data_IF_335565967230
#
_entry.id   IF_335565967230
#
_cell.length_a   1.000
_cell.length_b   1.000
_cell.length_c   1.000
_cell.angle_alpha   90.00
_cell.angle_beta   90.00
_cell.angle_gamma   90.00
#
_symmetry.space_group_name_H-M   'P 1'
#
loop_
_entity.id
_entity.type
_entity.pdbx_description
1 polymer ?
#
# COMPACT_ATOMS: atom_id res chain seq x y z
N UNK A 1 1.32 31.85 2.24
CA UNK A 1 2.22 31.05 1.23
C UNK A 1 0.87 30.99 0.37
N UNK A 2 0.50 31.77 -0.25
CA UNK A 2 -0.42 30.75 -1.20
C UNK A 2 -0.42 29.27 -2.33
N UNK A 3 -1.05 28.17 -1.95
CA UNK A 3 -0.84 27.34 -2.19
C UNK A 3 -1.30 27.78 -4.23
N UNK A 4 -0.67 27.47 -4.86
CA UNK A 4 -1.14 27.19 -6.38
C UNK A 4 -2.09 26.30 -6.88
N UNK A 5 -2.98 26.10 -7.62
CA UNK A 5 -3.35 25.27 -8.38
C UNK A 5 -2.65 23.62 -8.49
N UNK A 6 -3.33 22.75 -8.79
CA UNK A 6 -2.03 21.40 -9.19
C UNK A 6 -2.47 21.50 -11.17
N UNK A 7 -1.41 21.53 -11.53
CA UNK A 7 -1.28 20.89 -12.99
C UNK A 7 -1.39 19.60 -13.23
N UNK A 8 -1.75 19.08 -14.13
CA UNK A 8 -2.68 17.68 -14.45
C UNK A 8 -1.32 16.54 -14.28
N UNK A 9 -0.40 17.17 -14.86
CA UNK A 9 1.08 16.31 -14.94
C UNK A 9 1.41 16.19 -13.81
N UNK A 10 1.14 16.89 -12.33
CA UNK A 10 1.71 16.76 -11.70
C UNK A 10 0.84 16.32 -10.41
N UNK A 11 -0.84 15.40 -10.78
CA UNK A 11 -1.08 14.30 -9.99
C UNK A 11 -0.63 12.75 -10.10
N UNK A 12 -0.12 12.39 -9.16
CA UNK A 12 0.11 11.23 -8.90
C UNK A 12 -0.80 10.29 -9.06
N UNK A 13 -2.12 10.29 -9.05
CA UNK A 13 -3.30 9.69 -9.15
C UNK A 13 -3.82 10.14 -10.74
N UNK A 14 -3.30 9.42 -11.61
CA UNK A 14 -3.80 9.63 -13.22
C UNK A 14 -5.15 9.73 -13.58
N UNK A 15 -5.11 7.80 -13.07
CA UNK A 15 -6.11 7.16 -14.15
C UNK A 15 -7.68 7.31 -12.59
N UNK A 16 -7.46 8.71 -11.87
CA UNK A 16 -8.51 8.37 -10.53
C UNK A 16 -10.08 8.26 -10.94
N UNK A 17 -10.47 8.90 -12.07
CA UNK A 17 -11.78 8.88 -12.75
C UNK A 17 -12.13 7.19 -13.70
N UNK A 18 -11.14 6.46 -13.37
CA UNK A 18 -11.36 5.17 -14.71
C UNK A 18 -11.56 5.31 -15.94
N UNK A 19 -11.18 6.50 -16.82
CA UNK A 19 -10.82 6.54 -18.15
C UNK A 19 -9.98 5.68 -18.77
N UNK A 20 -8.90 5.19 -18.46
CA UNK A 20 -8.01 4.54 -18.92
C UNK A 20 -7.91 3.06 -18.40
N UNK A 21 -7.34 2.42 -19.55
CA UNK A 21 -7.01 1.00 -18.74
C UNK A 21 -6.57 0.49 -17.41
N UNK A 22 -7.23 -0.01 -16.39
CA UNK A 22 -7.01 -0.07 -14.58
C UNK A 22 -5.70 -1.26 -14.55
N UNK A 23 -5.83 -2.33 -15.93
CA UNK A 23 -5.20 -3.23 -15.66
C UNK A 23 -3.61 -2.90 -15.86
N UNK A 24 -2.67 -3.79 -15.87
CA UNK A 24 -1.59 -3.92 -15.99
C UNK A 24 -0.64 -3.08 -17.19
N UNK A 25 -1.42 -3.45 -18.61
CA UNK A 25 -1.01 -2.90 -20.05
C UNK A 25 -0.82 -1.03 -19.51
N UNK A 26 -2.46 -0.55 -19.15
CA UNK A 26 -1.81 0.55 -18.72
C UNK A 26 -1.17 1.04 -17.31
N UNK A 27 -1.73 0.39 -16.70
CA UNK A 27 -0.30 0.90 -15.64
C UNK A 27 0.95 1.26 -15.65
N UNK A 28 1.73 0.31 -16.43
CA UNK A 28 2.43 0.20 -17.43
C UNK A 28 2.76 1.89 -18.48
N UNK A 29 1.50 2.01 -19.28
CA UNK A 29 2.17 3.69 -19.64
C UNK A 29 1.89 4.63 -19.31
N UNK A 30 1.40 4.68 -17.38
CA UNK A 30 0.48 5.85 -16.78
C UNK A 30 2.32 5.93 -15.99
N UNK A 31 3.16 4.96 -16.59
CA UNK A 31 4.49 4.96 -15.44
C UNK A 31 4.68 4.35 -14.07
N UNK A 32 3.64 3.25 -13.83
CA UNK A 32 3.56 2.15 -12.91
C UNK A 32 4.30 1.54 -12.80
N UNK A 33 5.78 0.76 -12.06
CA UNK A 33 6.18 -0.26 -12.41
C UNK A 33 7.57 0.21 -12.76
N UNK A 34 7.78 1.73 -13.12
CA UNK A 34 8.91 2.15 -14.24
C UNK A 34 10.07 2.77 -13.03
N UNK A 35 11.08 1.75 -13.12
CA UNK A 35 12.05 1.79 -12.51
C UNK A 35 12.44 1.54 -10.71
N UNK A 36 11.69 0.58 -10.88
CA UNK A 36 10.98 -0.01 -9.48
C UNK A 36 11.85 -0.73 -8.27
N UNK A 37 12.89 -1.32 -9.95
CA UNK A 37 13.93 -1.81 -9.01
C UNK A 37 15.13 -1.43 -9.14
N UNK A 38 15.34 -0.37 -10.06
CA UNK A 38 16.33 0.48 -9.33
C UNK A 38 16.39 1.26 -8.68
N UNK A 39 15.11 1.70 -7.99
CA UNK A 39 14.57 2.50 -6.74
C UNK A 39 14.66 1.00 -5.40
N UNK A 40 14.32 0.04 -5.39
CA UNK A 40 14.90 -1.18 -4.60
C UNK A 40 16.31 -1.14 -4.50
N UNK A 41 17.45 -1.26 -5.35
CA UNK A 41 18.74 -0.78 -5.79
C UNK A 41 19.88 0.14 -4.79
N UNK A 42 18.42 1.09 -4.63
CA UNK A 42 19.04 2.58 -3.46
C UNK A 42 18.92 1.76 -2.37
N UNK A 43 18.83 0.76 -2.04
CA UNK A 43 18.47 0.40 -0.77
C UNK A 43 17.77 1.04 0.68
N UNK A 44 17.53 -0.09 0.86
CA UNK A 44 15.96 0.47 2.66
C UNK A 44 15.83 1.78 2.90
N UNK A 45 17.16 2.16 3.83
CA UNK A 45 17.32 3.78 4.48
C UNK A 45 17.28 4.33 3.34
N UNK A 46 18.10 4.46 2.20
CA UNK A 46 18.03 5.38 1.15
C UNK A 46 16.65 6.02 0.84
N UNK A 47 15.36 4.85 0.62
CA UNK A 47 14.28 5.20 0.86
C UNK A 47 13.28 5.61 1.60
N UNK A 48 14.05 5.44 2.73
CA UNK A 48 13.29 5.93 4.24
C UNK A 48 13.24 7.66 4.14
N UNK A 49 15.04 7.88 3.69
CA UNK A 49 15.56 9.32 4.10
C UNK A 49 14.41 10.00 3.18
N UNK A 50 14.12 9.32 1.41
CA UNK A 50 13.48 10.72 0.83
C UNK A 50 11.93 10.28 1.15
N UNK A 51 11.67 9.18 1.62
CA UNK A 51 10.17 10.05 2.21
C UNK A 51 10.34 11.00 3.41
N UNK A 52 10.76 10.73 4.24
CA UNK A 52 11.11 11.83 5.18
C UNK A 52 11.71 13.43 5.01
N UNK A 53 12.31 13.34 3.42
CA UNK A 53 12.91 14.58 2.81
C UNK A 53 11.68 15.12 2.36
N UNK A 54 10.63 14.42 1.49
CA UNK A 54 9.25 14.52 1.38
C UNK A 54 8.49 15.43 1.67
N UNK A 55 8.47 15.39 2.97
CA UNK A 55 7.69 15.89 4.48
C UNK A 55 6.14 14.87 3.99
N UNK A 56 6.08 13.78 3.57
CA UNK A 56 4.86 12.80 3.69
C UNK A 56 4.55 12.84 4.74
N UNK A 57 2.85 12.98 5.36
CA UNK A 57 2.21 12.73 6.51
C UNK A 57 1.48 11.89 5.94
N UNK A 58 0.70 11.02 7.09
CA UNK A 58 -0.58 9.83 6.77
C UNK A 58 -1.53 10.25 6.14
N UNK A 59 -2.19 9.65 5.80
CA UNK A 59 -3.32 9.87 4.41
C UNK A 59 -4.68 9.56 5.39
N UNK A 60 -4.25 8.68 6.56
CA UNK A 60 -5.61 7.91 7.09
C UNK A 60 -6.19 8.68 8.12
N UNK A 61 -6.26 10.41 8.20
CA UNK A 61 -6.57 11.36 9.09
C UNK A 61 -5.82 11.58 10.33
N UNK A 62 -4.84 10.55 10.84
CA UNK A 62 -3.77 10.61 11.77
C UNK A 62 -2.49 11.70 12.03
N UNK A 63 -2.31 12.15 10.45
CA UNK A 63 -1.62 12.94 9.63
C UNK A 63 0.09 12.89 10.73
N UNK A 64 0.42 11.95 10.88
CA UNK A 64 1.85 11.62 11.68
C UNK A 64 2.62 11.13 10.33
N UNK A 65 3.91 11.47 9.88
CA UNK A 65 5.03 11.70 9.44
C UNK A 65 5.25 10.06 9.00
N UNK A 66 4.93 9.96 7.70
CA UNK A 66 5.20 8.89 7.39
C UNK A 66 6.94 8.16 6.94
N UNK A 67 7.52 8.65 6.96
CA UNK A 67 9.12 8.30 6.41
C UNK A 67 9.38 7.92 8.13
N UNK A 68 9.34 9.08 9.13
CA UNK A 68 9.55 8.39 10.67
C UNK A 68 8.50 7.11 10.80
N UNK A 69 7.40 7.07 11.02
CA UNK A 69 6.95 5.61 10.92
C UNK A 69 7.89 4.64 10.42
N UNK A 70 7.62 4.52 9.46
CA UNK A 70 8.49 3.60 8.62
C UNK A 70 10.32 3.34 9.11
N UNK A 71 10.96 4.16 9.80
CA UNK A 71 11.96 3.90 10.46
C UNK A 71 11.50 3.62 12.09
N UNK A 72 10.52 3.26 12.22
CA UNK A 72 10.53 2.61 14.15
C UNK A 72 10.49 1.10 13.56
N UNK A 73 10.78 0.54 12.45
CA UNK A 73 10.65 -1.01 12.22
C UNK A 73 11.93 -1.39 12.34
N UNK A 74 12.05 -2.91 12.88
CA UNK A 74 13.61 -3.17 13.11
C UNK A 74 14.14 -3.16 11.91
N UNK A 75 15.85 -2.93 11.72
CA UNK A 75 16.63 -2.82 10.99
C UNK A 75 17.13 -4.64 10.88
N UNK A 76 17.08 -5.25 12.04
CA UNK A 76 17.19 -6.99 11.73
C UNK A 76 15.82 -7.40 11.79
N UNK A 77 15.81 -8.06 10.95
CA UNK A 77 14.53 -9.31 10.56
C UNK A 77 14.86 -10.42 11.74
N UNK A 78 13.54 -10.43 12.62
CA UNK A 78 13.86 -12.11 13.61
C UNK A 78 13.62 -12.98 12.44
N UNK A 79 14.42 -13.94 12.21
CA UNK A 79 13.47 -15.38 11.57
C UNK A 79 12.19 -15.82 12.44
N UNK A 80 12.05 -15.38 13.90
CA UNK A 80 10.66 -16.30 14.67
C UNK A 80 9.54 -15.12 14.69
N UNK A 81 9.75 -14.21 13.33
CA UNK A 81 8.96 -12.71 13.54
C UNK A 81 9.14 -11.83 12.52
N UNK A 82 8.94 -12.33 11.25
CA UNK A 82 9.09 -11.85 10.49
C UNK A 82 8.22 -10.20 10.19
N UNK A 83 8.20 -9.49 9.59
CA UNK A 83 7.92 -8.62 9.20
C UNK A 83 7.14 -8.11 8.54
N UNK A 84 5.63 -7.39 8.62
CA UNK A 84 4.90 -7.44 7.50
C UNK A 84 4.22 -6.03 7.74
N UNK A 85 3.69 -5.91 6.00
CA UNK A 85 3.51 -4.44 6.27
C UNK A 85 1.88 -4.69 5.86
N UNK A 86 0.83 -4.16 6.75
CA UNK A 86 -0.57 -4.04 6.49
C UNK A 86 -0.86 -2.57 6.10
N UNK A 87 -1.82 -2.83 4.79
CA UNK A 87 -1.93 -1.60 4.15
C UNK A 87 -3.80 -1.89 4.29
N UNK A 88 -3.89 -0.47 5.12
CA UNK A 88 -5.70 -0.05 5.45
C UNK A 88 -6.24 0.18 4.80
N UNK A 89 -7.17 -0.35 3.63
CA UNK A 89 -8.34 -0.13 2.92
C UNK A 89 -9.72 -0.61 3.35
N UNK A 90 -9.93 -0.43 4.31
CA UNK A 90 -11.47 -0.38 5.12
C UNK A 90 -12.22 1.14 4.81
N UNK A 91 -11.49 2.11 4.83
CA UNK A 91 -12.38 3.68 4.51
C UNK A 91 -13.71 3.33 4.52
N UNK A 92 -14.08 3.27 6.41
CA UNK A 92 -15.57 2.99 6.63
C UNK A 92 -15.75 4.75 7.50
N UNK A 93 -14.97 6.06 6.95
CA UNK A 93 -15.11 6.97 7.16
C UNK A 93 -16.06 7.36 6.31
N UNK A 94 -17.24 8.18 6.94
CA UNK A 94 -17.76 8.60 6.31
C UNK A 94 -17.22 9.77 5.43
N UNK A 95 -18.41 9.98 4.09
CA UNK A 95 -17.74 10.90 3.26
C UNK A 95 -15.88 10.79 2.60
N UNK A 96 -15.20 9.42 3.08
CA UNK A 96 -14.23 9.31 2.34
C UNK A 96 -14.58 8.42 1.28
N UNK A 97 -13.70 8.52 0.14
CA UNK A 97 -14.02 7.61 -0.95
C UNK A 97 -12.72 7.56 -2.01
N UNK A 98 -11.66 8.25 -1.40
CA UNK A 98 -10.25 8.19 -1.94
C UNK A 98 -9.70 6.78 -2.45
N UNK A 99 -9.58 5.65 -1.29
CA UNK A 99 -9.06 4.67 -1.38
C UNK A 99 -9.93 3.57 -2.39
N UNK A 100 -11.12 3.78 -2.03
CA UNK A 100 -12.10 3.32 -3.14
C UNK A 100 -11.74 3.44 -4.84
N UNK A 101 -11.53 4.72 -5.31
CA UNK A 101 -11.14 4.71 -6.22
C UNK A 101 -9.76 4.87 -6.55
N UNK A 102 -8.56 4.94 -5.81
CA UNK A 102 -7.71 4.66 -6.39
C UNK A 102 -7.68 2.51 -6.02
N UNK A 103 -8.29 2.14 -5.77
CA UNK A 103 -8.57 0.53 -5.78
C UNK A 103 -9.24 -0.04 -7.28
N UNK A 104 -9.85 1.04 -7.31
CA UNK A 104 -11.03 0.52 -8.31
C UNK A 104 -10.35 0.70 -9.86
N UNK A 105 -9.52 1.88 -9.73
CA UNK A 105 -9.22 2.43 -11.52
C UNK A 105 -7.83 2.42 -11.69
N UNK A 106 -6.99 2.57 -10.72
CA UNK A 106 -5.29 2.49 -10.36
C UNK A 106 -4.79 1.59 -9.24
N UNK A 107 -5.04 0.32 -9.22
CA UNK A 107 -4.93 -1.06 -8.16
C UNK A 107 -3.41 -0.82 -8.33
N UNK A 108 -2.57 -1.04 -9.57
CA UNK A 108 -1.24 -1.15 -9.59
C UNK A 108 0.00 0.01 -8.79
N UNK A 109 -0.68 1.05 -8.85
CA UNK A 109 0.01 2.07 -7.99
C UNK A 109 -0.12 1.72 -6.50
N UNK A 110 -0.92 1.01 -5.77
CA UNK A 110 -1.18 0.75 -4.23
C UNK A 110 -0.59 -0.60 -4.56
N UNK A 111 -0.14 -1.57 -5.20
CA UNK A 111 0.37 -2.55 -4.84
C UNK A 111 2.17 -2.33 -5.31
N UNK A 112 2.62 -1.72 -6.23
CA UNK A 112 4.06 -0.85 -6.35
C UNK A 112 4.36 -0.15 -5.46
N UNK A 113 3.58 0.50 -4.53
CA UNK A 113 3.91 1.17 -3.41
C UNK A 113 3.85 0.72 -2.08
N UNK A 114 3.36 -0.55 -2.21
CA UNK A 114 3.50 -1.92 -1.27
C UNK A 114 4.84 -2.29 -1.47
N UNK A 115 5.40 -2.99 -2.56
CA UNK A 115 6.69 -3.18 -2.68
C UNK A 115 7.95 -2.01 -1.89
N UNK A 116 7.81 -1.14 -2.55
CA UNK A 116 8.63 -0.13 -2.03
C UNK A 116 8.47 0.08 -0.68
N UNK A 117 7.38 0.34 -0.30
CA UNK A 117 6.96 0.31 1.61
C UNK A 117 7.27 -0.56 2.40
N UNK A 118 7.20 -1.74 1.57
CA UNK A 118 7.24 -3.21 2.58
C UNK A 118 9.02 -3.17 2.57
N UNK A 119 9.97 -3.18 1.28
CA UNK A 119 10.86 -3.33 1.01
C UNK A 119 11.86 -2.20 2.09
N UNK A 120 11.00 -0.73 2.40
CA UNK A 120 12.42 0.30 3.00
C UNK A 120 11.90 -0.16 4.49
N UNK A 121 10.89 -1.03 4.66
CA UNK A 121 10.68 -1.53 5.91
C UNK A 121 11.07 -2.81 6.63
N UNK A 122 11.20 -3.46 5.33
CA UNK A 122 12.18 -4.89 5.08
C UNK A 122 11.14 -6.11 5.87
N UNK A 123 9.80 -5.82 5.35
CA UNK A 123 8.57 -6.17 5.23
C UNK A 123 9.05 -7.54 4.25
N UNK A 124 8.74 -8.61 5.17
CA UNK A 124 8.78 -9.95 3.89
C UNK A 124 7.05 -10.15 3.43
N UNK A 125 6.14 -9.67 3.65
CA UNK A 125 4.71 -9.37 2.53
C UNK A 125 4.23 -8.17 3.58
N UNK A 126 2.90 -8.01 2.72
CA UNK A 126 2.09 -7.19 2.40
C UNK A 126 0.62 -7.90 2.93
N UNK A 127 -0.50 -7.48 3.41
CA UNK A 127 -1.59 -7.16 3.60
C UNK A 127 -2.19 -6.45 3.60
N UNK A 128 -3.22 -6.13 2.52
CA UNK A 128 -4.15 -5.18 2.28
C UNK A 128 -5.50 -5.67 2.64
N UNK A 129 -6.08 -5.26 3.70
CA UNK A 129 -7.14 -4.85 4.27
C UNK A 129 -8.65 -4.50 3.55
N UNK A 130 -9.10 -4.98 2.71
CA UNK A 130 -10.03 -4.22 2.39
C UNK A 130 -11.37 -4.19 2.79
N UNK A 131 -12.21 -3.20 3.13
CA UNK A 131 -13.13 -3.01 3.39
C UNK A 131 -14.14 -4.05 2.88
N UNK A 132 -15.17 -4.55 3.55
CA UNK A 132 -16.05 -5.84 3.24
C UNK A 132 -17.24 -5.40 2.00
N UNK A 133 -17.36 -4.06 2.17
CA UNK A 133 -18.36 -3.59 1.34
C UNK A 133 -18.05 -3.32 -0.47
N UNK A 134 -16.83 -3.27 -0.23
CA UNK A 134 -15.93 -2.86 -1.44
C UNK A 134 -16.01 -4.31 -2.38
N UNK A 135 -16.27 -4.99 -2.67
CA UNK A 135 -16.90 -6.28 -3.37
C UNK A 135 -16.21 -6.14 -4.99
N UNK A 136 -16.61 -4.89 -5.62
CA UNK A 136 -15.98 -4.66 -6.90
C UNK A 136 -14.76 -4.48 -7.07
N UNK A 137 -14.55 -3.47 -6.22
CA UNK A 137 -13.01 -2.77 -5.75
C UNK A 137 -12.08 -4.21 -5.24
N UNK A 138 -12.47 -5.65 -4.54
CA UNK A 138 -12.13 -6.71 -4.25
C UNK A 138 -11.44 -7.27 -5.60
N UNK A 139 -12.44 -7.80 -6.20
CA UNK A 139 -12.33 -8.55 -7.48
C UNK A 139 -10.94 -8.09 -8.30
N UNK A 140 -11.22 -6.01 -8.38
CA UNK A 140 -10.21 -5.57 -9.34
C UNK A 140 -8.68 -5.78 -8.49
N UNK A 141 -8.53 -5.75 -7.38
CA UNK A 141 -7.54 -5.86 -6.89
C UNK A 141 -7.19 -6.95 -6.45
N UNK A 142 -7.93 -8.16 -6.72
CA UNK A 142 -7.18 -9.57 -6.47
C UNK A 142 -6.75 -9.95 -8.25
N UNK A 143 -7.47 -9.08 -9.31
CA UNK A 143 -7.07 -9.29 -10.59
C UNK A 143 -5.85 -8.51 -10.96
N UNK A 144 -5.36 -7.80 -10.11
CA UNK A 144 -4.49 -6.83 -10.39
C UNK A 144 -3.40 -7.13 -9.49
N UNK A 145 -3.57 -7.87 -8.25
CA UNK A 145 -2.29 -8.49 -7.64
C UNK A 145 -1.86 -9.45 -8.67
N UNK A 146 -2.76 -10.41 -9.13
CA UNK A 146 -2.84 -11.65 -9.68
C UNK A 146 -1.94 -11.74 -11.26
N UNK A 147 -1.99 -10.14 -11.77
CA UNK A 147 -1.31 -9.23 -13.23
C UNK A 147 -0.32 -8.82 -12.44
N UNK A 148 0.39 -8.96 -10.93
CA UNK A 148 1.68 -8.66 -10.98
C UNK A 148 2.69 -9.49 -10.36
N UNK A 149 2.23 -10.37 -10.20
CA UNK A 149 2.57 -11.86 -9.98
C UNK A 149 2.84 -12.27 -11.42
N UNK A 150 2.07 -12.73 -12.14
CA UNK A 150 2.47 -12.96 -13.67
C UNK A 150 3.48 -12.34 -14.44
N UNK A 151 3.16 -11.13 -14.12
CA UNK A 151 4.93 -10.12 -14.45
C UNK A 151 6.18 -10.18 -13.82
N UNK A 152 5.78 -11.17 -12.97
CA UNK A 152 7.15 -11.42 -11.66
C UNK A 152 7.43 -9.86 -10.96
N UNK A 153 6.45 -8.84 -10.74
CA UNK A 153 6.47 -7.79 -10.26
C UNK A 153 6.31 -7.63 -8.70
N UNK A 154 5.80 -9.03 -8.29
CA UNK A 154 5.59 -9.32 -6.67
C UNK A 154 5.79 -10.99 -6.85
N UNK A 155 6.15 -11.61 -5.36
CA UNK A 155 6.24 -12.97 -5.30
C UNK A 155 7.82 -13.00 -4.74
N UNK A 156 8.38 -14.08 -5.37
CA UNK A 156 10.05 -14.23 -5.83
C UNK A 156 10.82 -13.45 -6.38
N UNK A 157 11.60 -12.47 -5.97
CA UNK A 157 13.04 -11.80 -6.83
C UNK A 157 11.60 -11.18 -7.39
N UNK A 158 11.14 -10.10 -6.67
CA UNK A 158 10.17 -9.36 -6.53
C UNK A 158 10.83 -8.29 -7.67
N UNK A 159 10.47 -7.69 -8.92
CA UNK A 159 11.07 -6.97 -10.17
C UNK A 159 12.43 -7.28 -10.62
N UNK A 160 12.74 -8.80 -10.28
CA UNK A 160 13.85 -8.93 -10.63
C UNK A 160 15.49 -8.27 -9.32
N UNK A 161 14.98 -7.88 -8.41
CA UNK A 161 15.57 -7.31 -7.58
C UNK A 161 16.37 -8.22 -6.23
N UNK A 162 16.17 -9.11 -6.49
CA UNK A 162 16.72 -10.39 -5.47
C UNK A 162 15.65 -10.18 -4.17
N UNK A 163 14.92 -9.50 -4.01
CA UNK A 163 14.13 -9.51 -3.09
C UNK A 163 12.77 -10.35 -2.95
N UNK A 164 12.08 -11.03 -1.81
CA UNK A 164 10.95 -11.62 -1.80
C UNK A 164 9.89 -10.64 -1.14
N UNK A 165 8.58 -10.66 -1.87
CA UNK A 165 7.77 -9.89 -1.57
C UNK A 165 6.08 -10.42 -1.45
N UNK A 166 5.86 -11.31 -1.18
CA UNK A 166 4.32 -11.36 -1.39
C UNK A 166 3.22 -10.87 -0.84
N UNK A 167 2.37 -10.53 -1.78
CA UNK A 167 1.23 -9.32 -1.38
C UNK A 167 -0.39 -10.41 -1.17
N UNK A 168 -1.21 -10.23 0.06
CA UNK A 168 -2.29 -10.86 0.04
C UNK A 168 -3.11 -9.60 0.35
N UNK A 169 -4.17 -10.14 -0.22
CA UNK A 169 -5.39 -9.03 -0.24
C UNK A 169 -6.52 -9.99 0.92
N UNK A 170 -6.96 -8.94 1.86
CA UNK A 170 -7.77 -10.07 3.00
C UNK A 170 -9.30 -9.16 2.95
N UNK A 171 -10.85 -9.75 2.86
CA UNK A 171 -11.25 -8.70 2.72
C UNK A 171 -11.96 -8.90 4.25
N UNK A 172 -12.34 -7.69 4.83
CA UNK A 172 -13.02 -7.61 6.20
C UNK A 172 -14.72 -7.69 6.01
N UNK A 173 -15.61 -7.42 7.32
CA UNK A 173 -17.08 -7.36 6.93
C UNK A 173 -17.65 -6.56 7.24
N UNK A 174 -17.39 -5.25 7.25
CA UNK A 174 -18.25 -4.36 7.11
C UNK A 174 -18.41 -3.41 8.91
N UNK A 175 -16.70 -3.98 9.19
CA UNK A 175 -17.03 -3.40 11.05
C UNK A 175 -15.77 -2.00 10.73
N UNK A 176 -16.74 -1.01 10.83
CA UNK A 176 -15.45 0.21 10.82
C UNK A 176 -14.61 0.38 11.68
N UNK A 177 -14.99 0.06 12.85
CA UNK A 177 -13.65 0.04 14.13
C UNK A 177 -12.09 -0.59 13.61
N UNK A 178 -12.29 -1.99 12.22
CA UNK A 178 -11.78 -2.19 11.79
C UNK A 178 -10.60 -1.40 11.11
N UNK A 179 -11.10 -0.38 10.68
CA UNK A 179 -9.94 0.87 9.95
C UNK A 179 -8.97 1.30 11.04
N UNK A 180 -9.40 0.98 12.34
CA UNK A 180 -8.10 1.55 13.46
C UNK A 180 -7.11 0.61 13.38
N UNK A 181 -5.71 1.12 13.82
CA UNK A 181 -4.11 0.49 13.37
C UNK A 181 -4.13 -1.22 13.69
N UNK A 182 -4.93 -0.99 15.19
CA UNK A 182 -4.19 -1.83 16.12
C UNK A 182 -5.78 -3.37 16.00
N UNK A 183 -6.98 -2.61 15.76
CA UNK A 183 -7.88 -3.30 15.32
C UNK A 183 -8.21 -4.17 14.59
N UNK A 184 -7.50 -3.34 13.16
CA UNK A 184 -7.11 -4.02 12.19
C UNK A 184 -6.52 -5.51 12.14
N UNK A 185 -5.42 -5.46 12.88
CA UNK A 185 -4.07 -6.02 13.30
C UNK A 185 -4.88 -7.46 14.17
N UNK A 186 -5.93 -7.39 14.93
CA UNK A 186 -6.93 -8.05 15.45
C UNK A 186 -7.86 -8.62 14.43
N UNK A 187 -8.34 -8.28 13.16
CA UNK A 187 -9.09 -8.62 12.62
C UNK A 187 -8.46 -9.48 11.61
N UNK A 188 -7.31 -9.44 11.37
CA UNK A 188 -6.32 -10.16 10.23
C UNK A 188 -5.76 -11.43 11.00
N UNK A 189 -5.85 -11.55 11.94
CA UNK A 189 -5.33 -12.31 13.26
C UNK A 189 -6.76 -13.16 13.27
N UNK A 190 -7.54 -13.27 12.94
CA UNK A 190 -9.17 -13.72 13.08
C UNK A 190 -9.81 -13.86 14.17
N UNK A 191 -9.49 -12.34 14.78
CA UNK A 191 -10.08 -12.49 16.27
C UNK A 191 -11.24 -11.51 16.10
N UNK A 192 -12.16 -10.56 17.11
CA UNK A 192 -12.84 -9.76 16.75
C UNK A 192 -11.77 -8.55 16.62
N UNK A 193 -12.39 -7.65 15.91
CA UNK A 193 -11.86 -6.51 15.47
C UNK A 193 -11.81 -5.31 16.89
N UNK A 194 -11.33 -5.50 17.68
CA UNK A 194 -11.61 -4.58 18.78
C UNK A 194 -9.93 -4.47 19.06
N UNK A 195 -9.81 -2.72 19.33
CA UNK A 195 -8.64 -2.28 19.48
C UNK A 195 -7.72 -2.48 20.62
N UNK A 196 -6.02 -2.90 20.43
CA UNK A 196 -5.77 -3.16 21.63
C UNK A 196 -4.60 -2.08 22.17
N UNK A 197 -4.84 -2.15 23.90
CA UNK A 197 -4.89 -1.12 24.45
C UNK A 197 -3.01 -1.07 23.78
N UNK A 198 -2.85 0.67 23.84
CA UNK A 198 -1.00 0.73 23.65
C UNK A 198 -0.82 1.11 25.00
N UNK A 199 0.18 0.15 25.92
CA UNK A 199 0.94 0.46 27.29
C UNK A 199 1.71 1.73 26.96
#
# INVERSE_FOLDING_TARGET
MTIAPLEDKNRIFTNLYGWQDWGVKGALKRGDWDGTRDILAKGQDWIIEQVKASGLRGRGGAGFPTGLKWSFMPKEPREDRPSYLVINADESEPGSCKDREIIRHDPHKLIEGALIAGFAMRASAAYIYIRGEFIREAETLFAAVEQAYDKGFIGKNACGSGYDFDVFVHRGAGAYICGEETALLESLEGKKGQPRLKP
#
